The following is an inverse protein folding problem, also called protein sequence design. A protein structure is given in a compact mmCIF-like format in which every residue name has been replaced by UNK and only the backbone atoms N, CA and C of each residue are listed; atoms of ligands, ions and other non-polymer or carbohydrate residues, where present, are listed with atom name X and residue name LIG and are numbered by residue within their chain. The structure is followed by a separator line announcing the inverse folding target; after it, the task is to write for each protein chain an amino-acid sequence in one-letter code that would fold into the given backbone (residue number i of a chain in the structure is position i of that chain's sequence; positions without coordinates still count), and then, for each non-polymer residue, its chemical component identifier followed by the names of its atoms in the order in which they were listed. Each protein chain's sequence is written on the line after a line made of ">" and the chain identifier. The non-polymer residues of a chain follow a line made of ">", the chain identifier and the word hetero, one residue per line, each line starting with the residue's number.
data_IF_608598771679
#
_entry.id   IF_608598771679
#
_cell.length_a   1.000
_cell.length_b   1.000
_cell.length_c   1.000
_cell.angle_alpha   90.00
_cell.angle_beta   90.00
_cell.angle_gamma   90.00
#
_symmetry.space_group_name_H-M   'P 1'
#
loop_
_entity.id
_entity.type
_entity.pdbx_description
1 polymer ?
#
# COMPACT_ATOMS: atom_id res chain seq x y z
N UNK A 1 -10.14 -12.89 -5.08
CA UNK A 1 -10.16 -13.05 -6.62
C UNK A 1 -8.49 -11.87 -6.95
N UNK A 2 -7.59 -11.95 -6.23
CA UNK A 2 -6.42 -10.98 -6.18
C UNK A 2 -5.68 -11.24 -7.77
N UNK A 3 -5.37 -12.21 -8.00
CA UNK A 3 -4.79 -12.48 -8.93
C UNK A 3 -4.75 -12.01 -11.00
N UNK A 4 -6.17 -11.88 -10.79
CA UNK A 4 -7.10 -11.48 -12.11
C UNK A 4 -6.07 -10.07 -12.96
N UNK A 5 -6.59 -9.21 -11.36
CA UNK A 5 -6.23 -7.42 -11.83
C UNK A 5 -4.55 -7.64 -12.56
N UNK A 6 -4.20 -8.21 -11.41
CA UNK A 6 -2.26 -8.40 -11.92
C UNK A 6 -1.89 -8.59 -13.11
N UNK A 7 -2.81 -9.63 -12.98
CA UNK A 7 -2.42 -10.52 -14.86
C UNK A 7 -3.12 -9.75 -15.80
N UNK A 8 -3.67 -9.04 -16.13
CA UNK A 8 -4.62 -7.85 -16.92
C UNK A 8 -3.77 -6.76 -16.95
N UNK A 9 -3.20 -6.39 -15.86
CA UNK A 9 -2.35 -5.46 -16.23
C UNK A 9 -0.69 -5.59 -16.37
N UNK A 10 -0.29 -6.97 -17.03
CA UNK A 10 0.69 -7.22 -17.41
C UNK A 10 0.97 -7.17 -18.98
N UNK A 11 -0.27 -7.02 -19.46
CA UNK A 11 -0.38 -6.87 -20.96
C UNK A 11 -0.46 -5.19 -21.00
N UNK A 12 -1.01 -4.58 -20.08
CA UNK A 12 -0.96 -2.43 -20.42
C UNK A 12 0.49 -2.60 -19.92
N UNK A 13 1.34 -3.13 -19.18
CA UNK A 13 2.90 -2.92 -18.87
C UNK A 13 3.70 -3.04 -19.56
N UNK A 14 3.45 -3.88 -21.14
CA UNK A 14 4.80 -4.01 -21.74
C UNK A 14 5.42 -3.29 -22.75
N UNK A 15 4.64 -1.76 -22.39
CA UNK A 15 5.55 -0.82 -23.05
C UNK A 15 6.57 0.20 -21.55
N UNK A 16 6.11 -0.69 -20.74
CA UNK A 16 6.92 0.34 -19.74
C UNK A 16 8.21 -0.15 -19.15
N UNK A 17 9.27 0.82 -19.69
CA UNK A 17 10.58 0.41 -19.91
C UNK A 17 11.67 0.21 -18.88
N UNK A 18 10.95 0.38 -17.57
CA UNK A 18 12.04 0.44 -16.27
C UNK A 18 11.82 -0.67 -15.48
N UNK A 19 12.66 -1.42 -15.12
CA UNK A 19 13.24 -2.49 -13.97
C UNK A 19 12.58 -2.30 -12.42
N UNK A 20 13.51 -0.96 -11.79
CA UNK A 20 13.07 -0.16 -10.86
C UNK A 20 11.42 0.06 -10.99
N UNK A 21 11.06 1.13 -11.89
CA UNK A 21 9.58 0.88 -11.85
C UNK A 21 8.95 -0.03 -11.85
N UNK A 22 8.98 -1.18 -12.10
CA UNK A 22 7.97 -2.42 -11.97
C UNK A 22 8.57 -3.35 -10.81
N UNK A 23 9.38 -3.26 -9.63
CA UNK A 23 10.11 -2.98 -8.41
C UNK A 23 8.77 -2.89 -7.71
N UNK A 24 9.00 -1.15 -7.69
CA UNK A 24 8.32 -0.27 -6.54
C UNK A 24 6.60 -0.23 -7.18
N UNK A 25 6.35 -0.62 -8.43
CA UNK A 25 5.23 -0.98 -8.64
C UNK A 25 4.18 -2.27 -8.03
N UNK A 26 5.36 -3.46 -7.90
CA UNK A 26 4.97 -4.81 -6.94
C UNK A 26 5.37 -4.57 -5.57
N UNK A 27 5.67 -3.87 -5.10
CA UNK A 27 5.91 -3.34 -3.75
C UNK A 27 4.23 -2.68 -3.77
N UNK A 28 3.84 -1.66 -4.47
CA UNK A 28 2.52 -1.11 -4.10
C UNK A 28 1.65 -1.83 -4.12
N UNK A 29 1.62 -2.62 -5.41
CA UNK A 29 0.54 -3.82 -5.50
C UNK A 29 0.21 -4.83 -4.17
N UNK A 30 0.96 -5.08 -3.85
CA UNK A 30 1.10 -6.10 -2.96
C UNK A 30 0.82 -5.69 -1.32
N UNK A 31 0.70 -4.23 -0.92
CA UNK A 31 0.90 -3.45 -0.16
C UNK A 31 -1.05 -2.97 -0.01
N UNK A 32 -1.61 -2.84 -1.66
CA UNK A 32 -2.68 -2.57 -1.57
C UNK A 32 -3.65 -3.97 -1.72
N UNK A 33 -3.47 -5.18 -1.92
CA UNK A 33 -3.42 -6.79 -1.56
C UNK A 33 -3.72 -6.92 -0.21
N UNK A 34 -2.74 -6.76 0.48
CA UNK A 34 -2.71 -6.77 1.85
C UNK A 34 -3.70 -5.93 2.66
N UNK A 35 -3.42 -4.71 2.31
CA UNK A 35 -4.85 -3.45 2.64
C UNK A 35 -6.72 -4.50 2.49
N UNK A 36 -6.57 -4.71 1.78
CA UNK A 36 -7.66 -5.84 1.04
C UNK A 36 -8.30 -6.17 1.90
N UNK A 37 -7.14 -7.87 1.87
CA UNK A 37 -7.10 -8.89 3.00
C UNK A 37 -7.28 -8.75 4.33
N UNK A 38 -6.71 -7.16 4.94
CA UNK A 38 -7.01 -6.63 5.97
C UNK A 38 -8.04 -6.18 6.28
N UNK A 39 -9.33 -5.98 5.42
CA UNK A 39 -10.76 -5.10 5.15
C UNK A 39 -10.56 -3.55 5.38
N UNK A 40 -8.96 -3.50 5.02
CA UNK A 40 -8.80 -1.81 5.20
C UNK A 40 -9.08 -1.37 3.64
N UNK A 41 -9.41 -0.05 3.34
CA UNK A 41 -9.74 0.80 2.24
C UNK A 41 -8.37 1.33 2.05
N UNK A 42 -7.84 0.16 0.93
CA UNK A 42 -6.85 0.98 0.25
C UNK A 42 -6.03 2.29 -0.10
N UNK A 43 -6.90 2.99 -0.55
CA UNK A 43 -6.66 4.38 -0.70
C UNK A 43 -6.63 5.15 0.62
N UNK A 44 -7.39 5.06 1.18
CA UNK A 44 -7.54 5.49 2.45
C UNK A 44 -6.36 5.34 3.66
N UNK A 45 -5.79 3.86 3.08
CA UNK A 45 -4.44 3.37 3.93
C UNK A 45 -3.12 4.20 3.43
N UNK A 46 -3.17 3.98 2.04
CA UNK A 46 -1.66 4.55 1.50
C UNK A 46 -1.90 6.41 1.65
N UNK A 47 -3.03 7.22 1.68
CA UNK A 47 -2.95 8.56 1.94
C UNK A 47 -2.93 8.79 3.44
N UNK A 48 -3.62 7.95 4.44
CA UNK A 48 -2.86 8.48 5.93
C UNK A 48 -1.28 7.81 5.94
N UNK A 49 -0.86 6.96 5.56
CA UNK A 49 0.62 5.94 5.35
C UNK A 49 1.56 7.02 4.99
N UNK A 50 1.45 7.89 4.26
CA UNK A 50 2.38 8.86 3.12
C UNK A 50 2.58 9.95 3.92
N UNK A 51 0.81 10.53 4.43
CA UNK A 51 0.95 11.44 5.49
C UNK A 51 1.66 11.46 6.70
N UNK A 52 1.78 10.51 7.09
CA UNK A 52 2.36 10.11 8.93
C UNK A 52 4.36 10.06 8.45
N UNK A 53 4.23 9.40 7.20
CA UNK A 53 5.89 9.76 6.44
C UNK A 53 6.51 10.81 6.73
N UNK A 54 5.20 11.72 5.96
CA UNK A 54 6.00 13.11 5.86
C UNK A 54 6.03 13.60 7.21
N UNK A 55 4.68 13.81 7.96
CA UNK A 55 4.61 14.17 9.59
C UNK A 55 6.01 13.75 10.38
N UNK A 56 6.74 12.50 9.98
CA UNK A 56 8.32 12.68 10.49
C UNK A 56 7.64 11.27 11.52
N UNK A 57 7.21 10.17 10.89
CA UNK A 57 6.95 9.19 11.42
C UNK A 57 8.30 8.42 11.58
N UNK A 58 8.60 7.90 13.05
CA UNK A 58 10.30 7.28 12.85
C UNK A 58 10.23 5.74 12.44
N UNK A 59 10.95 5.28 11.72
CA UNK A 59 11.43 4.26 10.95
C UNK A 59 11.53 3.20 11.59
N UNK A 60 12.12 3.43 13.08
CA UNK A 60 12.15 2.55 13.91
C UNK A 60 10.53 1.97 14.54
N UNK A 61 9.32 2.65 14.44
CA UNK A 61 7.98 2.01 14.63
C UNK A 61 7.60 1.88 13.04
N UNK A 62 8.10 1.48 11.98
CA UNK A 62 7.55 1.02 10.50
C UNK A 62 6.51 0.05 10.79
N UNK A 63 6.53 -1.12 12.03
CA UNK A 63 5.34 -1.93 11.68
C UNK A 63 4.04 -1.34 12.42
N UNK A 64 3.84 -0.50 12.74
CA UNK A 64 2.48 0.50 12.99
C UNK A 64 1.95 1.28 11.39
N UNK A 65 2.70 1.17 10.64
CA UNK A 65 2.28 1.58 9.31
C UNK A 65 1.75 1.00 8.30
N UNK A 66 1.95 -0.89 8.83
CA UNK A 66 1.37 -1.71 8.14
C UNK A 66 0.68 -2.09 8.21
N UNK A 67 -0.92 -2.44 7.06
CA UNK A 67 -2.37 -2.62 7.15
C UNK A 67 -2.81 -3.33 8.25
N UNK A 68 -2.37 -4.31 9.13
CA UNK A 68 -2.82 -5.23 10.15
C UNK A 68 -2.60 -4.82 11.24
N UNK A 69 -1.70 -3.31 11.61
CA UNK A 69 -1.58 -2.54 12.49
C UNK A 69 -2.93 -1.50 12.75
N UNK A 70 -2.81 -0.66 10.95
CA UNK A 70 -4.00 -0.04 10.70
C UNK A 70 -5.15 -0.39 10.93
N UNK A 71 -5.41 -1.59 11.02
CA UNK A 71 -7.16 -1.84 10.83
C UNK A 71 -7.61 -1.94 12.62
N UNK A 72 -6.08 -2.51 13.24
CA UNK A 72 -6.32 -2.58 14.60
C UNK A 72 -6.34 -1.75 15.42
N UNK A 73 -5.89 -0.64 14.93
CA UNK A 73 -5.91 1.19 15.80
C UNK A 73 -6.94 1.85 15.29
N UNK A 74 -7.95 2.18 15.72
CA UNK A 74 -9.06 3.16 15.57
C UNK A 74 -8.44 4.24 15.17
N UNK A 75 -7.64 4.65 16.32
CA UNK A 75 -7.20 6.15 16.23
C UNK A 75 -5.85 6.39 15.07
N UNK A 76 -5.67 5.40 14.30
CA UNK A 76 -4.98 5.57 13.25
C UNK A 76 -5.58 6.09 11.72
N UNK A 77 -6.70 6.34 11.68
CA UNK A 77 -7.49 6.58 10.69
C UNK A 77 -7.86 7.82 10.93
N UNK A 78 -7.50 8.41 11.59
CA UNK A 78 -8.07 10.02 11.90
C UNK A 78 -7.52 11.05 11.62
N UNK A 79 -6.24 10.54 10.25
CA UNK A 79 -5.18 11.90 9.76
C UNK A 79 -5.94 11.83 8.09
N UNK A 80 -7.14 12.18 7.72
CA UNK A 80 -8.12 13.02 6.99
C UNK A 80 -8.29 14.27 7.27
#
# INVERSE_FOLDING_TARGET
>A
RSIRPIALNRKNALFAGSDAGAEHWATIASLIETAKLNNVEPMAYISDVLTRIVNGHPNSQIDDLLPWAYAANPELKAVA
#
